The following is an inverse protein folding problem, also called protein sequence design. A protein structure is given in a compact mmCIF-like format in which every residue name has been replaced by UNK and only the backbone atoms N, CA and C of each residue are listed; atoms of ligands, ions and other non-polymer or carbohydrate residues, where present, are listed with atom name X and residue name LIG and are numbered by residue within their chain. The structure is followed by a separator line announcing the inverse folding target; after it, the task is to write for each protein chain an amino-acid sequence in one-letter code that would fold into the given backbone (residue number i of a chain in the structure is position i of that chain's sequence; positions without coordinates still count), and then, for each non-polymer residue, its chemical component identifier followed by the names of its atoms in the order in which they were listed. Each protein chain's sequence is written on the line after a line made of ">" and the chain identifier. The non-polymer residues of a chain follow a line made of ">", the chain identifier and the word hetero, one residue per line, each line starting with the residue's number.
data_IF_742996626737
#
_entry.id   IF_742996626737
#
_cell.length_a   1.000
_cell.length_b   1.000
_cell.length_c   1.000
_cell.angle_alpha   90.00
_cell.angle_beta   90.00
_cell.angle_gamma   90.00
#
_symmetry.space_group_name_H-M   'P 1'
#
loop_
_entity.id
_entity.type
_entity.pdbx_description
1 polymer ?
2 water ?
#
# COMPACT_ATOMS: atom_id res chain seq x y z
N UNK A 1 11.97 -1.46 34.53
CA UNK A 1 11.12 -2.67 34.68
C UNK A 1 9.98 -2.57 33.66
N UNK A 2 8.90 -1.85 33.97
CA UNK A 2 7.71 -1.75 33.09
C UNK A 2 8.01 -0.82 31.91
N UNK A 3 8.48 0.39 32.20
CA UNK A 3 8.88 1.38 31.17
C UNK A 3 9.71 0.77 30.06
N UNK A 4 10.82 0.07 30.38
CA UNK A 4 11.78 -0.44 29.35
C UNK A 4 11.12 -1.54 28.49
N UNK A 5 10.28 -2.40 29.10
CA UNK A 5 9.51 -3.43 28.36
C UNK A 5 8.55 -2.74 27.39
N UNK A 6 7.86 -1.71 27.87
CA UNK A 6 6.94 -0.91 27.03
C UNK A 6 7.73 -0.43 25.80
N UNK A 7 8.97 0.01 26.00
CA UNK A 7 9.81 0.57 24.90
C UNK A 7 10.14 -0.51 23.85
N UNK A 8 10.51 -1.73 24.23
CA UNK A 8 10.77 -2.74 23.17
C UNK A 8 9.44 -3.02 22.45
N UNK A 9 8.34 -3.02 23.18
CA UNK A 9 6.98 -3.20 22.57
C UNK A 9 6.81 -2.12 21.50
N UNK A 10 7.08 -0.86 21.80
CA UNK A 10 6.95 0.26 20.81
C UNK A 10 7.85 0.00 19.60
N UNK A 11 9.10 -0.44 19.79
CA UNK A 11 10.05 -0.65 18.67
C UNK A 11 9.48 -1.72 17.73
N UNK A 12 9.01 -2.83 18.29
CA UNK A 12 8.42 -4.00 17.57
C UNK A 12 7.21 -3.53 16.76
N UNK A 13 6.35 -2.72 17.38
CA UNK A 13 5.18 -2.13 16.70
C UNK A 13 5.62 -1.22 15.55
N UNK A 14 6.67 -0.42 15.73
CA UNK A 14 7.25 0.39 14.62
C UNK A 14 7.75 -0.53 13.50
N UNK A 15 8.47 -1.59 13.87
CA UNK A 15 9.02 -2.53 12.86
C UNK A 15 7.88 -3.12 12.04
N UNK A 16 6.76 -3.47 12.69
CA UNK A 16 5.61 -4.06 11.97
C UNK A 16 5.08 -3.05 10.94
N UNK A 17 4.94 -1.79 11.32
CA UNK A 17 4.49 -0.72 10.38
C UNK A 17 5.46 -0.66 9.19
N UNK A 18 6.76 -0.78 9.41
CA UNK A 18 7.71 -0.71 8.26
C UNK A 18 7.62 -1.99 7.42
N UNK A 19 7.48 -3.14 8.09
CA UNK A 19 7.31 -4.46 7.42
C UNK A 19 6.11 -4.36 6.46
N UNK A 20 5.00 -3.86 6.96
CA UNK A 20 3.73 -3.77 6.19
C UNK A 20 3.90 -2.83 5.00
N UNK A 21 4.53 -1.68 5.22
CA UNK A 21 4.80 -0.74 4.11
C UNK A 21 5.65 -1.43 3.05
N UNK A 22 6.68 -2.17 3.47
CA UNK A 22 7.57 -2.81 2.48
C UNK A 22 6.80 -3.92 1.78
N UNK A 23 6.00 -4.68 2.53
CA UNK A 23 5.20 -5.82 2.01
C UNK A 23 4.18 -5.32 0.96
N UNK A 24 3.47 -4.24 1.27
CA UNK A 24 2.51 -3.57 0.36
C UNK A 24 3.25 -3.19 -0.92
N UNK A 25 4.47 -2.65 -0.80
CA UNK A 25 5.27 -2.25 -1.98
C UNK A 25 5.67 -3.50 -2.77
N UNK A 26 6.22 -4.51 -2.12
CA UNK A 26 6.67 -5.78 -2.78
C UNK A 26 5.50 -6.40 -3.55
N UNK A 27 4.34 -6.54 -2.91
CA UNK A 27 3.16 -7.21 -3.51
C UNK A 27 2.72 -6.47 -4.77
N UNK A 28 2.67 -5.13 -4.66
CA UNK A 28 2.27 -4.26 -5.80
C UNK A 28 3.23 -4.47 -6.96
N UNK A 29 4.54 -4.46 -6.65
CA UNK A 29 5.59 -4.60 -7.69
C UNK A 29 5.54 -5.99 -8.33
N UNK A 30 5.43 -7.03 -7.51
CA UNK A 30 5.29 -8.44 -7.97
C UNK A 30 4.05 -8.59 -8.84
N UNK A 31 2.92 -8.18 -8.28
CA UNK A 31 1.63 -8.18 -9.01
C UNK A 31 1.81 -7.53 -10.37
N UNK A 32 2.28 -6.28 -10.42
CA UNK A 32 2.43 -5.54 -11.71
C UNK A 32 3.40 -6.29 -12.62
N UNK A 33 4.47 -6.83 -12.05
CA UNK A 33 5.58 -7.42 -12.85
C UNK A 33 5.17 -8.78 -13.43
N UNK A 34 4.38 -9.57 -12.70
CA UNK A 34 3.93 -10.86 -13.27
C UNK A 34 2.97 -10.63 -14.43
N UNK A 35 2.09 -9.63 -14.33
CA UNK A 35 1.20 -9.20 -15.45
C UNK A 35 2.06 -8.84 -16.67
N UNK A 36 3.08 -8.01 -16.47
CA UNK A 36 3.97 -7.56 -17.57
C UNK A 36 4.75 -8.73 -18.14
N UNK A 37 5.24 -9.63 -17.29
CA UNK A 37 5.96 -10.83 -17.78
C UNK A 37 4.99 -11.75 -18.56
N UNK A 38 3.73 -11.85 -18.13
CA UNK A 38 2.71 -12.69 -18.85
C UNK A 38 2.46 -12.11 -20.25
N UNK A 39 2.37 -10.80 -20.36
CA UNK A 39 2.17 -10.12 -21.66
C UNK A 39 3.41 -10.34 -22.53
N UNK A 40 4.62 -10.21 -21.96
CA UNK A 40 5.87 -10.41 -22.73
C UNK A 40 5.94 -11.84 -23.26
N UNK A 41 5.46 -12.82 -22.50
CA UNK A 41 5.46 -14.23 -22.94
C UNK A 41 4.66 -14.38 -24.24
N UNK A 42 3.47 -13.79 -24.24
CA UNK A 42 2.56 -13.82 -25.42
C UNK A 42 3.28 -13.14 -26.58
N UNK A 43 3.96 -12.01 -26.34
CA UNK A 43 4.68 -11.25 -27.40
C UNK A 43 5.77 -12.16 -28.02
N UNK A 44 6.62 -12.76 -27.18
CA UNK A 44 7.68 -13.72 -27.63
C UNK A 44 7.09 -14.90 -28.40
N UNK A 45 5.99 -15.45 -27.89
CA UNK A 45 5.34 -16.63 -28.48
C UNK A 45 4.87 -16.27 -29.89
N UNK A 46 4.40 -15.05 -30.07
CA UNK A 46 4.02 -14.49 -31.40
C UNK A 46 5.24 -14.31 -32.32
N UNK A 47 6.26 -13.57 -31.90
CA UNK A 47 7.41 -13.22 -32.78
C UNK A 47 8.30 -14.45 -33.06
N UNK A 48 8.25 -15.47 -32.20
CA UNK A 48 9.11 -16.69 -32.31
C UNK A 48 8.66 -17.57 -33.50
N UNK A 49 7.42 -17.41 -33.97
CA UNK A 49 6.85 -18.16 -35.13
C UNK A 49 7.06 -17.41 -36.44
N UNK A 50 7.25 -16.10 -36.36
CA UNK A 50 7.38 -15.24 -37.55
C UNK A 50 8.82 -15.15 -37.97
N UNK A 51 9.49 -14.08 -37.56
CA UNK A 51 10.82 -13.71 -38.09
C UNK A 51 11.95 -14.49 -37.37
N UNK A 52 11.66 -15.17 -36.25
CA UNK A 52 12.66 -15.93 -35.43
C UNK A 52 13.65 -14.93 -34.82
N UNK A 53 14.40 -14.21 -35.66
CA UNK A 53 15.22 -13.02 -35.30
C UNK A 53 16.59 -13.47 -34.78
N UNK A 54 16.99 -14.70 -35.07
CA UNK A 54 18.29 -15.27 -34.63
C UNK A 54 18.44 -15.02 -33.12
N UNK A 55 19.51 -14.34 -32.68
CA UNK A 55 19.78 -14.04 -31.25
C UNK A 55 18.91 -12.93 -30.69
N UNK A 56 18.57 -11.92 -31.49
CA UNK A 56 17.76 -10.75 -31.04
C UNK A 56 16.57 -11.22 -30.19
N UNK A 57 15.98 -12.38 -30.51
CA UNK A 57 14.87 -12.94 -29.70
C UNK A 57 15.40 -13.99 -28.74
N UNK A 58 16.25 -14.90 -29.22
CA UNK A 58 16.78 -16.04 -28.43
C UNK A 58 17.55 -15.52 -27.21
N UNK A 59 18.37 -14.48 -27.38
CA UNK A 59 19.14 -13.84 -26.27
C UNK A 59 18.21 -12.97 -25.39
N UNK A 60 17.21 -12.32 -25.97
CA UNK A 60 16.28 -11.41 -25.25
C UNK A 60 15.41 -12.22 -24.27
N UNK A 61 14.99 -13.41 -24.70
CA UNK A 61 14.31 -14.41 -23.84
C UNK A 61 15.29 -14.86 -22.74
N UNK A 62 16.52 -15.20 -23.10
CA UNK A 62 17.58 -15.60 -22.14
C UNK A 62 17.69 -14.54 -21.03
N UNK A 63 17.80 -13.25 -21.39
CA UNK A 63 17.84 -12.14 -20.40
C UNK A 63 16.68 -12.26 -19.41
N UNK A 64 15.47 -12.47 -19.91
CA UNK A 64 14.28 -12.55 -19.05
C UNK A 64 14.37 -13.77 -18.14
N UNK A 65 14.88 -14.89 -18.67
CA UNK A 65 15.11 -16.10 -17.82
C UNK A 65 15.89 -15.65 -16.59
N UNK A 66 17.00 -14.94 -16.79
CA UNK A 66 18.01 -14.65 -15.72
C UNK A 66 17.32 -13.82 -14.64
N UNK A 67 16.51 -12.85 -15.04
CA UNK A 67 15.70 -12.02 -14.14
C UNK A 67 14.67 -12.92 -13.43
N UNK A 68 14.04 -13.84 -14.14
CA UNK A 68 13.04 -14.73 -13.48
C UNK A 68 13.71 -15.63 -12.44
N UNK A 69 14.83 -16.24 -12.80
CA UNK A 69 15.66 -17.09 -11.90
C UNK A 69 16.04 -16.30 -10.65
N UNK A 70 16.45 -15.04 -10.83
CA UNK A 70 16.79 -14.10 -9.74
C UNK A 70 15.60 -14.02 -8.79
N UNK A 71 14.44 -13.71 -9.36
CA UNK A 71 13.20 -13.59 -8.56
C UNK A 71 12.81 -14.93 -7.94
N UNK A 72 12.95 -16.04 -8.66
CA UNK A 72 12.71 -17.41 -8.12
C UNK A 72 13.47 -17.55 -6.78
N UNK A 73 14.77 -17.21 -6.77
CA UNK A 73 15.63 -17.31 -5.56
C UNK A 73 15.15 -16.37 -4.44
N UNK A 74 14.69 -15.15 -4.77
CA UNK A 74 14.25 -14.17 -3.75
C UNK A 74 12.96 -14.65 -3.09
N UNK A 75 12.03 -15.18 -3.89
CA UNK A 75 10.76 -15.65 -3.32
C UNK A 75 10.98 -16.90 -2.48
N UNK A 76 11.91 -17.76 -2.91
CA UNK A 76 12.25 -18.97 -2.12
C UNK A 76 12.77 -18.51 -0.76
N UNK A 77 13.67 -17.52 -0.73
CA UNK A 77 14.36 -17.05 0.50
C UNK A 77 13.36 -16.31 1.38
N UNK A 78 12.46 -15.55 0.76
CA UNK A 78 11.34 -14.88 1.48
C UNK A 78 10.44 -15.96 2.07
N UNK A 79 10.06 -16.98 1.30
CA UNK A 79 9.25 -18.10 1.86
C UNK A 79 9.95 -18.69 3.09
N UNK A 80 11.23 -19.00 2.96
CA UNK A 80 12.03 -19.70 3.99
C UNK A 80 12.12 -18.82 5.25
N UNK A 81 12.37 -17.52 5.07
CA UNK A 81 12.38 -16.57 6.22
C UNK A 81 11.01 -16.53 6.91
N UNK A 82 9.93 -16.33 6.15
CA UNK A 82 8.58 -16.24 6.76
C UNK A 82 8.27 -17.55 7.50
N UNK A 83 8.53 -18.70 6.88
CA UNK A 83 8.27 -20.02 7.53
C UNK A 83 9.02 -20.15 8.85
N UNK A 84 10.30 -19.77 8.88
CA UNK A 84 11.13 -19.74 10.12
C UNK A 84 10.45 -18.83 11.15
N UNK A 85 10.15 -17.60 10.76
CA UNK A 85 9.51 -16.62 11.68
C UNK A 85 8.20 -17.20 12.23
N UNK A 86 7.39 -17.80 11.36
CA UNK A 86 6.15 -18.48 11.78
C UNK A 86 6.43 -19.52 12.85
N UNK A 87 7.43 -20.37 12.60
CA UNK A 87 7.84 -21.45 13.54
C UNK A 87 8.28 -20.84 14.87
N UNK A 88 9.11 -19.81 14.84
CA UNK A 88 9.65 -19.17 16.07
C UNK A 88 8.49 -18.51 16.81
N UNK A 89 7.51 -17.94 16.08
CA UNK A 89 6.34 -17.27 16.71
C UNK A 89 5.51 -18.29 17.51
N UNK A 90 5.26 -19.45 16.91
CA UNK A 90 4.51 -20.56 17.55
C UNK A 90 5.29 -21.04 18.80
N UNK A 91 6.62 -21.12 18.73
CA UNK A 91 7.48 -21.43 19.91
C UNK A 91 7.28 -20.34 20.97
N UNK A 92 7.28 -19.09 20.53
CA UNK A 92 7.13 -17.91 21.43
C UNK A 92 5.75 -17.90 22.08
N UNK A 93 4.72 -18.14 21.30
CA UNK A 93 3.33 -18.21 21.80
C UNK A 93 3.23 -19.29 22.88
N UNK A 94 3.89 -20.44 22.67
CA UNK A 94 3.92 -21.56 23.65
C UNK A 94 4.69 -21.16 24.90
N UNK A 95 5.86 -20.56 24.71
CA UNK A 95 6.76 -20.14 25.82
C UNK A 95 6.04 -19.11 26.70
N UNK A 96 5.50 -18.06 26.06
CA UNK A 96 4.75 -16.95 26.72
C UNK A 96 3.55 -17.53 27.48
N UNK A 97 2.76 -18.38 26.82
CA UNK A 97 1.63 -19.11 27.44
C UNK A 97 2.10 -19.69 28.77
N UNK A 98 3.16 -20.50 28.75
CA UNK A 98 3.63 -21.24 29.95
C UNK A 98 4.31 -20.35 31.01
N UNK A 99 4.76 -19.13 30.67
CA UNK A 99 5.44 -18.24 31.64
C UNK A 99 4.54 -18.14 32.88
N UNK A 100 3.34 -17.63 32.66
CA UNK A 100 2.33 -17.36 33.72
C UNK A 100 2.23 -18.60 34.61
N UNK A 101 2.14 -19.77 33.97
CA UNK A 101 2.37 -21.11 34.57
C UNK A 101 1.88 -22.20 33.60
N UNK B 4 5.30 -2.74 -27.69
CA UNK B 4 6.71 -2.27 -27.92
C UNK B 4 7.67 -3.03 -27.03
N UNK B 5 8.52 -3.85 -27.66
CA UNK B 5 9.20 -4.98 -26.97
C UNK B 5 10.30 -4.42 -26.07
N UNK B 6 11.15 -3.54 -26.58
CA UNK B 6 12.22 -2.86 -25.80
C UNK B 6 11.58 -2.08 -24.65
N UNK B 7 10.54 -1.29 -24.93
CA UNK B 7 9.83 -0.50 -23.89
C UNK B 7 9.30 -1.44 -22.82
N UNK B 8 8.67 -2.55 -23.23
CA UNK B 8 8.04 -3.52 -22.30
C UNK B 8 9.14 -4.20 -21.47
N UNK B 9 10.18 -4.68 -22.13
CA UNK B 9 11.36 -5.33 -21.48
C UNK B 9 12.01 -4.38 -20.48
N UNK B 10 12.40 -3.18 -20.91
CA UNK B 10 13.08 -2.20 -20.03
C UNK B 10 12.19 -1.86 -18.84
N UNK B 11 10.87 -1.74 -19.06
CA UNK B 11 9.91 -1.41 -17.97
C UNK B 11 9.91 -2.52 -16.92
N UNK B 12 10.14 -3.76 -17.36
CA UNK B 12 10.19 -4.96 -16.48
C UNK B 12 11.48 -4.93 -15.66
N UNK B 13 12.59 -4.61 -16.32
CA UNK B 13 13.91 -4.43 -15.66
C UNK B 13 13.84 -3.32 -14.61
N UNK B 14 13.13 -2.24 -14.89
CA UNK B 14 12.79 -1.20 -13.88
C UNK B 14 12.11 -1.85 -12.67
N UNK B 15 10.92 -2.46 -12.85
CA UNK B 15 10.15 -3.03 -11.71
C UNK B 15 11.08 -3.94 -10.90
N UNK B 16 11.78 -4.84 -11.58
CA UNK B 16 12.56 -5.92 -10.92
C UNK B 16 13.68 -5.32 -10.06
N UNK B 17 14.17 -4.14 -10.42
CA UNK B 17 15.19 -3.41 -9.63
C UNK B 17 14.53 -2.94 -8.32
N UNK B 18 13.37 -2.29 -8.41
CA UNK B 18 12.58 -1.84 -7.23
C UNK B 18 12.20 -3.06 -6.39
N UNK B 19 11.92 -4.16 -7.07
CA UNK B 19 11.49 -5.43 -6.46
C UNK B 19 12.65 -6.04 -5.69
N UNK B 20 13.85 -5.97 -6.26
CA UNK B 20 15.08 -6.36 -5.55
C UNK B 20 15.18 -5.53 -4.26
N UNK B 21 14.89 -4.23 -4.33
CA UNK B 21 15.05 -3.30 -3.17
C UNK B 21 14.02 -3.60 -2.07
N UNK B 22 12.76 -3.86 -2.40
CA UNK B 22 11.71 -4.07 -1.37
C UNK B 22 11.87 -5.46 -0.75
N UNK B 23 12.36 -6.44 -1.51
CA UNK B 23 12.71 -7.77 -0.99
C UNK B 23 13.78 -7.63 0.11
N UNK B 24 14.89 -6.90 -0.13
CA UNK B 24 15.99 -6.75 0.87
C UNK B 24 15.48 -6.09 2.17
N UNK B 25 14.69 -5.02 2.03
CA UNK B 25 14.13 -4.27 3.19
C UNK B 25 13.17 -5.17 3.98
N UNK B 26 12.29 -5.88 3.26
CA UNK B 26 11.31 -6.75 3.95
C UNK B 26 12.08 -7.85 4.70
N UNK B 27 13.11 -8.47 4.10
CA UNK B 27 13.94 -9.48 4.80
C UNK B 27 14.51 -8.92 6.11
N UNK B 28 15.10 -7.75 6.02
CA UNK B 28 15.66 -6.98 7.17
C UNK B 28 14.60 -6.83 8.26
N UNK B 29 13.42 -6.35 7.87
CA UNK B 29 12.32 -6.08 8.81
C UNK B 29 11.93 -7.38 9.52
N UNK B 30 11.81 -8.47 8.77
CA UNK B 30 11.43 -9.80 9.33
C UNK B 30 12.51 -10.27 10.33
N UNK B 31 13.78 -10.25 9.92
CA UNK B 31 14.94 -10.57 10.80
C UNK B 31 14.86 -9.75 12.09
N UNK B 32 14.68 -8.44 11.93
CA UNK B 32 14.84 -7.49 13.06
C UNK B 32 13.69 -7.74 14.02
N UNK B 33 12.49 -7.92 13.45
CA UNK B 33 11.28 -8.11 14.25
C UNK B 33 11.40 -9.41 15.04
N UNK B 34 11.83 -10.50 14.41
CA UNK B 34 11.96 -11.79 15.08
C UNK B 34 12.98 -11.65 16.23
N UNK B 35 14.09 -10.96 15.97
CA UNK B 35 15.14 -10.75 17.00
C UNK B 35 14.59 -9.95 18.19
N UNK B 36 13.86 -8.87 17.94
CA UNK B 36 13.34 -8.03 19.04
C UNK B 36 12.30 -8.79 19.86
N UNK B 37 11.51 -9.63 19.20
CA UNK B 37 10.47 -10.42 19.90
C UNK B 37 11.14 -11.49 20.80
N UNK B 38 12.19 -12.14 20.32
CA UNK B 38 13.01 -13.09 21.14
C UNK B 38 13.56 -12.39 22.39
N UNK B 39 14.11 -11.20 22.20
CA UNK B 39 14.78 -10.39 23.25
C UNK B 39 13.70 -9.95 24.26
N UNK B 40 12.50 -9.65 23.76
CA UNK B 40 11.39 -9.26 24.63
C UNK B 40 10.92 -10.46 25.43
N UNK B 41 10.81 -11.65 24.83
CA UNK B 41 10.50 -12.86 25.62
C UNK B 41 11.51 -13.03 26.77
N UNK B 42 12.82 -12.94 26.50
CA UNK B 42 13.91 -13.17 27.47
C UNK B 42 13.80 -12.16 28.61
N UNK B 43 13.39 -10.93 28.28
CA UNK B 43 13.08 -9.89 29.28
C UNK B 43 11.92 -10.35 30.17
N UNK B 44 10.80 -10.77 29.60
CA UNK B 44 9.63 -11.21 30.42
C UNK B 44 10.08 -12.38 31.31
N UNK B 45 10.79 -13.35 30.73
CA UNK B 45 11.25 -14.58 31.43
C UNK B 45 12.09 -14.18 32.64
N UNK B 46 12.99 -13.21 32.45
CA UNK B 46 13.90 -12.77 33.54
C UNK B 46 13.07 -12.15 34.65
N UNK B 47 12.18 -11.21 34.32
CA UNK B 47 11.40 -10.45 35.32
C UNK B 47 10.30 -11.30 35.94
N UNK B 48 9.93 -12.41 35.32
CA UNK B 48 8.91 -13.31 35.91
C UNK B 48 9.56 -14.19 36.99
N UNK B 49 10.88 -14.33 37.02
CA UNK B 49 11.52 -15.26 37.98
C UNK B 49 11.54 -14.59 39.36
N UNK B 50 11.84 -13.29 39.41
CA UNK B 50 11.75 -12.44 40.61
C UNK B 50 10.33 -12.38 41.16
N UNK B 51 9.38 -11.95 40.33
CA UNK B 51 7.96 -11.72 40.76
C UNK B 51 7.01 -12.60 39.92
N UNK B 52 6.67 -13.78 40.44
CA UNK B 52 5.77 -14.79 39.80
C UNK B 52 4.36 -14.22 39.56
N UNK B 53 3.81 -13.50 40.54
CA UNK B 53 2.34 -13.18 40.60
C UNK B 53 2.04 -11.79 40.04
N UNK B 54 3.03 -11.07 39.52
CA UNK B 54 2.92 -9.63 39.16
C UNK B 54 1.83 -9.45 38.08
N UNK B 55 0.76 -8.72 38.43
CA UNK B 55 -0.41 -8.52 37.54
C UNK B 55 -0.10 -7.61 36.38
N UNK B 56 0.69 -6.56 36.63
CA UNK B 56 1.15 -5.57 35.63
C UNK B 56 1.96 -6.29 34.55
N UNK B 57 2.86 -7.18 34.97
CA UNK B 57 3.79 -7.87 34.02
C UNK B 57 2.97 -8.87 33.20
N UNK B 58 2.05 -9.60 33.84
CA UNK B 58 1.11 -10.54 33.17
C UNK B 58 0.21 -9.81 32.18
N UNK B 59 -0.25 -8.61 32.52
CA UNK B 59 -1.08 -7.84 31.57
C UNK B 59 -0.27 -7.59 30.30
N UNK B 60 1.01 -7.22 30.46
CA UNK B 60 1.85 -6.91 29.28
C UNK B 60 2.11 -8.20 28.48
N UNK B 61 2.28 -9.32 29.18
CA UNK B 61 2.39 -10.66 28.52
C UNK B 61 1.10 -10.89 27.72
N UNK B 62 -0.05 -10.64 28.34
CA UNK B 62 -1.36 -10.93 27.70
C UNK B 62 -1.51 -10.08 26.45
N UNK B 63 -1.13 -8.79 26.51
CA UNK B 63 -1.12 -7.90 25.31
C UNK B 63 -0.18 -8.47 24.23
N UNK B 64 1.02 -8.95 24.61
CA UNK B 64 1.98 -9.51 23.61
C UNK B 64 1.40 -10.80 22.98
N UNK B 65 0.66 -11.60 23.75
CA UNK B 65 -0.03 -12.81 23.23
C UNK B 65 -1.03 -12.41 22.15
N UNK B 66 -1.80 -11.34 22.37
CA UNK B 66 -2.81 -10.84 21.39
C UNK B 66 -2.07 -10.36 20.14
N UNK B 67 -0.98 -9.63 20.36
CA UNK B 67 -0.11 -9.12 19.27
C UNK B 67 0.44 -10.29 18.46
N UNK B 68 0.97 -11.30 19.13
CA UNK B 68 1.58 -12.48 18.47
C UNK B 68 0.54 -13.27 17.66
N UNK B 69 -0.67 -13.43 18.17
CA UNK B 69 -1.75 -14.18 17.48
C UNK B 69 -2.12 -13.42 16.20
N UNK B 70 -2.21 -12.10 16.27
CA UNK B 70 -2.52 -11.28 15.08
C UNK B 70 -1.34 -11.38 14.09
N UNK B 71 -0.10 -11.29 14.59
CA UNK B 71 1.09 -11.40 13.71
C UNK B 71 1.09 -12.78 13.05
N UNK B 72 0.72 -13.84 13.76
CA UNK B 72 0.80 -15.19 13.17
C UNK B 72 -0.16 -15.31 11.99
N UNK B 73 -1.40 -14.84 12.17
CA UNK B 73 -2.40 -14.82 11.08
C UNK B 73 -1.91 -13.98 9.91
N UNK B 74 -1.22 -12.88 10.21
CA UNK B 74 -0.65 -11.99 9.17
C UNK B 74 0.49 -12.69 8.42
N UNK B 75 1.44 -13.28 9.15
CA UNK B 75 2.55 -14.05 8.52
C UNK B 75 1.95 -15.17 7.65
N UNK B 76 0.85 -15.78 8.08
CA UNK B 76 0.24 -16.88 7.29
C UNK B 76 -0.22 -16.28 5.96
N UNK B 77 -0.78 -15.08 5.98
CA UNK B 77 -1.30 -14.45 4.75
C UNK B 77 -0.11 -14.09 3.84
N UNK B 78 1.03 -13.70 4.40
CA UNK B 78 2.27 -13.41 3.62
C UNK B 78 2.72 -14.66 2.90
N UNK B 79 2.83 -15.78 3.63
CA UNK B 79 3.18 -17.12 3.10
C UNK B 79 2.31 -17.47 1.89
N UNK B 80 0.98 -17.36 2.04
CA UNK B 80 -0.04 -17.83 1.04
C UNK B 80 0.11 -16.99 -0.23
N UNK B 81 0.20 -15.68 -0.07
CA UNK B 81 0.42 -14.73 -1.17
C UNK B 81 1.77 -15.00 -1.86
N UNK B 82 2.88 -15.10 -1.12
CA UNK B 82 4.21 -15.39 -1.69
C UNK B 82 4.13 -16.72 -2.47
N UNK B 83 3.49 -17.74 -1.91
CA UNK B 83 3.33 -19.06 -2.58
C UNK B 83 2.58 -18.90 -3.91
N UNK B 84 1.52 -18.12 -3.90
CA UNK B 84 0.75 -17.84 -5.12
C UNK B 84 1.65 -17.19 -6.18
N UNK B 85 2.36 -16.13 -5.82
CA UNK B 85 3.27 -15.42 -6.75
C UNK B 85 4.30 -16.41 -7.30
N UNK B 86 4.92 -17.18 -6.40
CA UNK B 86 6.01 -18.14 -6.75
C UNK B 86 5.47 -19.20 -7.71
N UNK B 87 4.23 -19.68 -7.53
CA UNK B 87 3.61 -20.64 -8.46
C UNK B 87 3.40 -20.00 -9.85
N UNK B 88 2.86 -18.78 -9.89
CA UNK B 88 2.68 -18.04 -11.17
C UNK B 88 4.05 -17.86 -11.83
N UNK B 89 5.06 -17.48 -11.05
CA UNK B 89 6.44 -17.28 -11.57
C UNK B 89 6.93 -18.59 -12.19
N UNK B 90 6.76 -19.72 -11.49
CA UNK B 90 7.28 -21.03 -11.95
C UNK B 90 6.53 -21.48 -13.22
N UNK B 91 5.25 -21.12 -13.37
CA UNK B 91 4.50 -21.34 -14.63
C UNK B 91 5.10 -20.48 -15.75
N UNK B 92 5.42 -19.22 -15.48
CA UNK B 92 6.08 -18.37 -16.50
C UNK B 92 7.43 -18.93 -16.90
N UNK B 93 8.24 -19.35 -15.93
CA UNK B 93 9.59 -19.88 -16.23
C UNK B 93 9.43 -21.10 -17.13
N UNK B 94 8.52 -21.99 -16.77
CA UNK B 94 8.22 -23.21 -17.55
C UNK B 94 7.83 -22.82 -18.98
N UNK B 95 6.92 -21.85 -19.11
CA UNK B 95 6.39 -21.35 -20.39
C UNK B 95 7.53 -20.81 -21.27
N UNK B 96 8.33 -19.91 -20.70
CA UNK B 96 9.48 -19.26 -21.35
C UNK B 96 10.51 -20.31 -21.76
N UNK B 97 10.66 -21.35 -20.93
CA UNK B 97 11.63 -22.45 -21.15
C UNK B 97 11.34 -23.11 -22.51
N UNK B 98 10.07 -23.43 -22.77
CA UNK B 98 9.64 -24.17 -23.98
C UNK B 98 9.52 -23.25 -25.19
N UNK B 99 9.88 -21.96 -25.09
CA UNK B 99 10.06 -21.09 -26.28
C UNK B 99 11.32 -21.52 -27.06
N UNK B 100 12.31 -22.07 -26.34
CA UNK B 100 13.64 -22.45 -26.91
C UNK B 100 13.69 -23.98 -27.06
N UNK C 4 1.99 42.30 -9.00
CA UNK C 4 1.10 41.42 -9.81
C UNK C 4 0.15 40.65 -8.88
N UNK C 5 -0.48 41.33 -7.93
CA UNK C 5 -1.25 40.67 -6.85
C UNK C 5 -2.60 40.19 -7.36
N UNK C 6 -3.31 41.03 -8.13
CA UNK C 6 -4.59 40.62 -8.77
C UNK C 6 -4.34 39.40 -9.67
N UNK C 7 -3.18 39.37 -10.32
CA UNK C 7 -2.76 38.26 -11.21
C UNK C 7 -2.69 36.97 -10.38
N UNK C 8 -2.04 37.02 -9.22
CA UNK C 8 -1.83 35.83 -8.34
C UNK C 8 -3.18 35.35 -7.80
N UNK C 9 -4.00 36.28 -7.33
CA UNK C 9 -5.37 35.98 -6.81
C UNK C 9 -6.17 35.29 -7.93
N UNK C 10 -6.05 35.77 -9.18
CA UNK C 10 -6.78 35.22 -10.35
C UNK C 10 -6.27 33.82 -10.67
N UNK C 11 -4.95 33.67 -10.76
CA UNK C 11 -4.32 32.35 -11.02
C UNK C 11 -4.73 31.39 -9.91
N UNK C 12 -4.76 31.86 -8.66
CA UNK C 12 -5.16 30.99 -7.52
C UNK C 12 -6.65 30.65 -7.65
N UNK C 13 -7.47 31.58 -8.13
CA UNK C 13 -8.89 31.25 -8.44
C UNK C 13 -8.98 30.27 -9.61
N UNK C 14 -8.15 30.42 -10.64
CA UNK C 14 -8.11 29.45 -11.78
C UNK C 14 -7.73 28.07 -11.27
N UNK C 15 -6.73 27.97 -10.38
CA UNK C 15 -6.28 26.66 -9.83
C UNK C 15 -7.36 26.03 -8.97
N UNK C 16 -8.09 26.82 -8.18
CA UNK C 16 -9.18 26.24 -7.35
C UNK C 16 -10.22 25.60 -8.27
N UNK C 17 -10.55 26.28 -9.38
CA UNK C 17 -11.48 25.75 -10.41
C UNK C 17 -10.97 24.39 -10.91
N UNK C 18 -9.68 24.31 -11.29
CA UNK C 18 -9.04 23.06 -11.78
C UNK C 18 -9.05 22.01 -10.68
N UNK C 19 -8.70 22.41 -9.45
CA UNK C 19 -8.74 21.53 -8.24
C UNK C 19 -10.13 20.92 -8.10
N UNK C 20 -11.14 21.77 -8.07
CA UNK C 20 -12.57 21.35 -7.95
C UNK C 20 -12.94 20.33 -9.03
N UNK C 21 -12.65 20.62 -10.30
CA UNK C 21 -12.97 19.67 -11.40
C UNK C 21 -12.25 18.33 -11.16
N UNK C 22 -10.98 18.37 -10.79
CA UNK C 22 -10.19 17.13 -10.58
C UNK C 22 -10.70 16.41 -9.34
N UNK C 23 -11.07 17.15 -8.29
CA UNK C 23 -11.64 16.52 -7.07
C UNK C 23 -12.94 15.81 -7.48
N UNK C 24 -13.86 16.50 -8.15
CA UNK C 24 -15.19 15.88 -8.44
C UNK C 24 -14.94 14.66 -9.33
N UNK C 25 -13.95 14.68 -10.21
CA UNK C 25 -13.69 13.48 -11.05
C UNK C 25 -13.23 12.34 -10.17
N UNK C 26 -12.33 12.64 -9.23
CA UNK C 26 -11.85 11.65 -8.24
C UNK C 26 -13.01 11.17 -7.36
N UNK C 27 -13.85 12.07 -6.86
CA UNK C 27 -14.98 11.70 -5.96
C UNK C 27 -15.93 10.71 -6.69
N UNK C 28 -16.22 10.98 -7.96
CA UNK C 28 -17.00 10.06 -8.83
C UNK C 28 -16.31 8.67 -8.90
N UNK C 29 -14.99 8.62 -9.10
CA UNK C 29 -14.25 7.32 -9.07
C UNK C 29 -14.37 6.62 -7.71
N UNK C 30 -14.23 7.35 -6.61
CA UNK C 30 -14.31 6.76 -5.24
C UNK C 30 -15.71 6.22 -4.96
N UNK C 31 -16.76 6.96 -5.32
CA UNK C 31 -18.15 6.48 -5.20
C UNK C 31 -18.29 5.16 -5.99
N UNK C 32 -17.79 5.15 -7.23
CA UNK C 32 -17.84 3.94 -8.10
C UNK C 32 -17.06 2.80 -7.44
N UNK C 33 -15.93 3.13 -6.83
CA UNK C 33 -15.04 2.15 -6.19
C UNK C 33 -15.75 1.49 -5.00
N UNK C 34 -16.39 2.29 -4.14
CA UNK C 34 -17.11 1.72 -2.96
C UNK C 34 -18.22 0.80 -3.48
N UNK C 35 -19.05 1.26 -4.41
CA UNK C 35 -20.15 0.40 -4.94
C UNK C 35 -19.58 -0.86 -5.60
N UNK C 36 -18.53 -0.75 -6.38
CA UNK C 36 -18.00 -1.94 -7.09
C UNK C 36 -17.35 -2.89 -6.09
N UNK C 37 -16.69 -2.34 -5.07
CA UNK C 37 -16.05 -3.18 -4.05
C UNK C 37 -17.14 -3.91 -3.26
N UNK C 38 -18.18 -3.19 -2.86
CA UNK C 38 -19.37 -3.82 -2.22
C UNK C 38 -19.88 -4.96 -3.12
N UNK C 39 -20.08 -4.70 -4.42
CA UNK C 39 -20.66 -5.70 -5.36
C UNK C 39 -19.73 -6.92 -5.39
N UNK C 40 -18.40 -6.71 -5.42
CA UNK C 40 -17.41 -7.81 -5.54
C UNK C 40 -17.28 -8.60 -4.23
N UNK C 41 -17.40 -7.97 -3.07
CA UNK C 41 -17.49 -8.68 -1.76
C UNK C 41 -18.71 -9.63 -1.80
N UNK C 42 -19.83 -9.09 -2.26
CA UNK C 42 -21.14 -9.80 -2.32
C UNK C 42 -21.01 -11.03 -3.22
N UNK C 43 -20.36 -10.87 -4.36
CA UNK C 43 -20.12 -11.96 -5.34
C UNK C 43 -19.26 -13.04 -4.67
N UNK C 44 -18.15 -12.67 -4.02
CA UNK C 44 -17.27 -13.64 -3.32
C UNK C 44 -18.01 -14.35 -2.19
N UNK C 45 -18.82 -13.64 -1.41
CA UNK C 45 -19.60 -14.23 -0.31
C UNK C 45 -20.48 -15.38 -0.86
N UNK C 46 -21.10 -15.15 -2.01
CA UNK C 46 -21.93 -16.16 -2.71
C UNK C 46 -21.05 -17.36 -3.10
N UNK C 47 -19.96 -17.16 -3.85
CA UNK C 47 -19.08 -18.27 -4.33
C UNK C 47 -18.40 -18.98 -3.14
N UNK C 48 -18.14 -18.26 -2.06
CA UNK C 48 -17.49 -18.88 -0.87
C UNK C 48 -18.47 -19.82 -0.14
N UNK C 49 -19.78 -19.75 -0.41
CA UNK C 49 -20.75 -20.79 0.03
C UNK C 49 -20.39 -22.11 -0.67
N UNK C 50 -20.14 -22.05 -1.98
CA UNK C 50 -19.81 -23.22 -2.81
C UNK C 50 -18.43 -23.76 -2.48
N UNK C 51 -17.82 -24.49 -3.41
CA UNK C 51 -16.49 -25.11 -3.16
C UNK C 51 -15.44 -24.02 -3.02
N UNK C 52 -14.82 -23.94 -1.85
CA UNK C 52 -13.79 -22.91 -1.53
C UNK C 52 -12.42 -23.42 -2.01
N UNK C 53 -12.24 -24.73 -2.15
CA UNK C 53 -10.90 -25.34 -2.41
C UNK C 53 -10.48 -25.22 -3.89
N UNK C 54 -11.40 -24.95 -4.83
CA UNK C 54 -11.04 -25.02 -6.27
C UNK C 54 -10.13 -23.85 -6.65
N UNK C 55 -9.16 -24.15 -7.52
CA UNK C 55 -8.01 -23.31 -7.88
C UNK C 55 -8.44 -22.01 -8.56
N UNK C 56 -9.51 -22.05 -9.36
CA UNK C 56 -9.98 -20.81 -10.05
C UNK C 56 -10.43 -19.79 -8.99
N UNK C 57 -11.15 -20.25 -7.97
CA UNK C 57 -11.70 -19.34 -6.92
C UNK C 57 -10.51 -18.82 -6.09
N UNK C 58 -9.56 -19.69 -5.76
CA UNK C 58 -8.30 -19.32 -5.03
C UNK C 58 -7.55 -18.25 -5.84
N UNK C 59 -7.47 -18.39 -7.16
CA UNK C 59 -6.77 -17.41 -8.05
C UNK C 59 -7.55 -16.08 -8.08
N UNK C 60 -8.87 -16.10 -8.07
CA UNK C 60 -9.68 -14.85 -8.04
C UNK C 60 -9.54 -14.18 -6.68
N UNK C 61 -9.42 -14.97 -5.61
CA UNK C 61 -9.13 -14.45 -4.24
C UNK C 61 -7.78 -13.73 -4.26
N UNK C 62 -6.76 -14.31 -4.90
CA UNK C 62 -5.43 -13.64 -5.00
C UNK C 62 -5.60 -12.31 -5.74
N UNK C 63 -6.29 -12.32 -6.89
CA UNK C 63 -6.44 -11.09 -7.72
C UNK C 63 -7.11 -9.99 -6.90
N UNK C 64 -8.16 -10.32 -6.16
CA UNK C 64 -8.89 -9.35 -5.32
C UNK C 64 -7.96 -8.86 -4.19
N UNK C 65 -7.16 -9.73 -3.60
CA UNK C 65 -6.22 -9.33 -2.52
C UNK C 65 -5.19 -8.34 -3.07
N UNK C 66 -4.65 -8.64 -4.25
CA UNK C 66 -3.64 -7.78 -4.93
C UNK C 66 -4.25 -6.44 -5.30
N UNK C 67 -5.44 -6.43 -5.83
CA UNK C 67 -6.15 -5.17 -6.17
C UNK C 67 -6.46 -4.37 -4.89
N UNK C 68 -6.90 -5.01 -3.82
CA UNK C 68 -7.18 -4.26 -2.57
C UNK C 68 -5.88 -3.63 -2.02
N UNK C 69 -4.75 -4.34 -2.14
CA UNK C 69 -3.45 -3.83 -1.66
C UNK C 69 -3.15 -2.54 -2.45
N UNK C 70 -3.36 -2.58 -3.77
CA UNK C 70 -3.03 -1.40 -4.64
C UNK C 70 -4.02 -0.26 -4.35
N UNK C 71 -5.26 -0.60 -3.99
CA UNK C 71 -6.26 0.44 -3.62
C UNK C 71 -5.91 1.05 -2.26
N UNK C 72 -5.62 0.19 -1.29
CA UNK C 72 -5.22 0.64 0.07
C UNK C 72 -4.11 1.68 -0.07
N UNK C 73 -3.10 1.38 -0.89
CA UNK C 73 -1.93 2.25 -1.14
C UNK C 73 -2.38 3.59 -1.73
N UNK C 74 -3.26 3.62 -2.74
CA UNK C 74 -3.73 4.90 -3.29
C UNK C 74 -4.54 5.67 -2.24
N UNK C 75 -5.42 5.01 -1.51
CA UNK C 75 -6.24 5.71 -0.46
C UNK C 75 -5.34 6.33 0.62
N UNK C 76 -4.33 5.63 1.10
CA UNK C 76 -3.40 6.19 2.11
C UNK C 76 -2.68 7.42 1.57
N UNK C 77 -2.16 7.34 0.34
CA UNK C 77 -1.36 8.44 -0.24
C UNK C 77 -2.27 9.64 -0.51
N UNK C 78 -3.53 9.38 -0.91
CA UNK C 78 -4.56 10.42 -1.11
C UNK C 78 -4.85 11.09 0.22
N UNK C 79 -5.18 10.31 1.25
CA UNK C 79 -5.55 10.87 2.57
C UNK C 79 -4.37 11.67 3.12
N UNK C 80 -3.17 11.10 3.02
CA UNK C 80 -1.93 11.75 3.52
C UNK C 80 -1.74 13.08 2.82
N UNK C 81 -1.82 13.10 1.48
CA UNK C 81 -1.57 14.34 0.71
C UNK C 81 -2.66 15.36 1.01
N UNK C 82 -3.93 14.97 1.05
CA UNK C 82 -5.00 15.96 1.36
C UNK C 82 -4.72 16.53 2.75
N UNK C 83 -4.42 15.68 3.75
CA UNK C 83 -4.15 16.21 5.12
C UNK C 83 -2.94 17.15 5.11
N UNK C 84 -1.88 16.79 4.39
CA UNK C 84 -0.62 17.58 4.33
C UNK C 84 -0.93 18.99 3.85
N UNK C 85 -1.61 19.13 2.72
CA UNK C 85 -1.80 20.47 2.10
C UNK C 85 -2.86 21.27 2.87
N UNK C 86 -3.87 20.59 3.42
CA UNK C 86 -4.83 21.23 4.35
C UNK C 86 -4.05 21.79 5.54
N UNK C 87 -3.13 20.99 6.09
CA UNK C 87 -2.31 21.45 7.24
C UNK C 87 -1.50 22.69 6.83
N UNK C 88 -0.85 22.65 5.68
CA UNK C 88 -0.12 23.83 5.14
C UNK C 88 -1.05 25.05 5.01
N UNK C 89 -2.29 24.87 4.56
CA UNK C 89 -3.23 26.03 4.44
C UNK C 89 -3.51 26.62 5.83
N UNK C 90 -3.77 25.76 6.81
CA UNK C 90 -4.11 26.24 8.17
C UNK C 90 -2.91 26.98 8.79
N UNK C 91 -1.71 26.49 8.54
CA UNK C 91 -0.48 27.17 8.99
C UNK C 91 -0.42 28.56 8.33
N UNK C 92 -0.68 28.61 7.02
CA UNK C 92 -0.63 29.86 6.23
C UNK C 92 -1.69 30.86 6.75
N UNK C 93 -2.86 30.36 7.13
CA UNK C 93 -3.96 31.22 7.65
C UNK C 93 -3.53 31.86 8.97
N UNK C 94 -2.86 31.08 9.82
CA UNK C 94 -2.35 31.57 11.12
C UNK C 94 -1.28 32.62 10.87
N UNK C 95 -0.29 32.31 10.02
CA UNK C 95 0.80 33.25 9.69
C UNK C 95 0.22 34.59 9.22
N UNK C 96 -0.81 34.54 8.40
CA UNK C 96 -1.45 35.76 7.86
C UNK C 96 -2.16 36.54 8.97
N UNK C 97 -2.82 35.84 9.89
CA UNK C 97 -3.41 36.50 11.09
C UNK C 97 -2.30 37.29 11.80
N UNK C 98 -1.16 36.63 12.06
CA UNK C 98 0.02 37.20 12.77
C UNK C 98 0.52 38.46 12.06
N UNK C 99 0.56 38.46 10.72
CA UNK C 99 0.98 39.61 9.89
C UNK C 99 0.01 40.78 10.10
N UNK C 100 -1.29 40.51 10.03
CA UNK C 100 -2.36 41.54 10.17
C UNK C 100 -2.70 41.70 11.65
N UNK D 1 -18.79 -20.55 -14.52
CA UNK D 1 -19.53 -19.98 -13.34
C UNK D 1 -18.89 -18.69 -12.81
N UNK D 2 -17.70 -18.32 -13.32
CA UNK D 2 -16.95 -17.13 -12.85
C UNK D 2 -16.89 -16.04 -13.92
N UNK D 3 -17.64 -16.17 -15.02
CA UNK D 3 -17.54 -15.20 -16.13
C UNK D 3 -17.73 -13.78 -15.61
N UNK D 4 -18.87 -13.53 -14.97
CA UNK D 4 -19.28 -12.18 -14.48
C UNK D 4 -18.26 -11.65 -13.44
N UNK D 5 -17.71 -12.54 -12.62
CA UNK D 5 -16.72 -12.21 -11.56
C UNK D 5 -15.45 -11.67 -12.23
N UNK D 6 -14.94 -12.41 -13.21
CA UNK D 6 -13.82 -11.99 -14.08
C UNK D 6 -14.09 -10.58 -14.62
N UNK D 7 -15.30 -10.35 -15.11
CA UNK D 7 -15.66 -9.04 -15.71
C UNK D 7 -15.58 -7.96 -14.64
N UNK D 8 -16.04 -8.24 -13.42
CA UNK D 8 -16.13 -7.20 -12.36
C UNK D 8 -14.70 -6.88 -11.89
N UNK D 9 -13.85 -7.89 -11.71
CA UNK D 9 -12.40 -7.69 -11.33
C UNK D 9 -11.73 -6.87 -12.44
N UNK D 10 -12.02 -7.15 -13.71
CA UNK D 10 -11.44 -6.39 -14.85
C UNK D 10 -11.83 -4.91 -14.75
N UNK D 11 -13.13 -4.61 -14.63
CA UNK D 11 -13.65 -3.24 -14.44
C UNK D 11 -12.98 -2.55 -13.24
N UNK D 12 -12.93 -3.22 -12.09
CA UNK D 12 -12.55 -2.53 -10.83
C UNK D 12 -11.05 -2.22 -10.91
N UNK D 13 -10.34 -3.02 -11.68
CA UNK D 13 -8.93 -2.74 -12.00
C UNK D 13 -8.80 -1.46 -12.81
N UNK D 14 -9.54 -1.34 -13.93
CA UNK D 14 -9.46 -0.17 -14.85
C UNK D 14 -9.84 1.10 -14.06
N UNK D 15 -10.80 0.96 -13.16
CA UNK D 15 -11.28 2.10 -12.33
C UNK D 15 -10.16 2.59 -11.39
N UNK D 16 -9.39 1.68 -10.78
CA UNK D 16 -8.23 2.06 -9.92
C UNK D 16 -7.21 2.87 -10.72
N UNK D 17 -6.99 2.53 -11.99
CA UNK D 17 -6.06 3.28 -12.86
C UNK D 17 -6.60 4.69 -13.10
N UNK D 18 -7.92 4.82 -13.26
CA UNK D 18 -8.60 6.14 -13.34
C UNK D 18 -8.33 6.87 -12.02
N UNK D 19 -8.52 6.16 -10.90
CA UNK D 19 -8.30 6.68 -9.52
C UNK D 19 -6.89 7.27 -9.34
N UNK D 20 -5.90 6.53 -9.86
CA UNK D 20 -4.47 6.88 -9.83
C UNK D 20 -4.25 8.18 -10.63
N UNK D 21 -4.68 8.18 -11.89
CA UNK D 21 -4.49 9.33 -12.79
C UNK D 21 -5.13 10.58 -12.18
N UNK D 22 -6.31 10.44 -11.60
CA UNK D 22 -7.13 11.60 -11.16
C UNK D 22 -6.53 12.18 -9.88
N UNK D 23 -6.07 11.34 -8.96
CA UNK D 23 -5.64 11.83 -7.62
C UNK D 23 -4.30 12.57 -7.74
N UNK D 24 -3.47 12.20 -8.71
CA UNK D 24 -2.16 12.86 -8.92
C UNK D 24 -2.40 14.23 -9.59
N UNK D 25 -3.36 14.33 -10.52
CA UNK D 25 -3.76 15.64 -11.08
C UNK D 25 -4.23 16.55 -9.94
N UNK D 26 -5.04 15.99 -9.04
CA UNK D 26 -5.45 16.70 -7.80
C UNK D 26 -4.23 17.09 -6.95
N UNK D 27 -3.29 16.17 -6.74
CA UNK D 27 -2.05 16.43 -5.96
C UNK D 27 -1.27 17.58 -6.61
N UNK D 28 -1.14 17.55 -7.94
CA UNK D 28 -0.46 18.61 -8.72
C UNK D 28 -1.20 19.94 -8.49
N UNK D 29 -2.54 19.94 -8.50
CA UNK D 29 -3.31 21.18 -8.22
C UNK D 29 -3.06 21.64 -6.78
N UNK D 30 -3.15 20.72 -5.83
CA UNK D 30 -2.90 21.03 -4.40
C UNK D 30 -1.48 21.59 -4.25
N UNK D 31 -0.48 20.97 -4.88
CA UNK D 31 0.92 21.44 -4.81
C UNK D 31 1.02 22.89 -5.32
N UNK D 32 0.49 23.11 -6.52
CA UNK D 32 0.57 24.44 -7.21
C UNK D 32 -0.20 25.47 -6.39
N UNK D 33 -1.38 25.10 -5.92
CA UNK D 33 -2.25 25.97 -5.10
C UNK D 33 -1.48 26.52 -3.89
N UNK D 34 -0.90 25.63 -3.10
CA UNK D 34 -0.24 26.06 -1.85
C UNK D 34 1.01 26.85 -2.18
N UNK D 35 1.72 26.43 -3.24
CA UNK D 35 2.90 27.15 -3.77
C UNK D 35 2.49 28.58 -4.10
N UNK D 36 1.40 28.76 -4.83
CA UNK D 36 0.96 30.11 -5.28
C UNK D 36 0.44 30.89 -4.07
N UNK D 37 -0.14 30.21 -3.09
CA UNK D 37 -0.65 30.91 -1.89
C UNK D 37 0.52 31.30 -0.98
N UNK D 38 1.58 30.48 -0.84
CA UNK D 38 2.82 30.88 -0.12
C UNK D 38 3.40 32.12 -0.81
N UNK D 39 3.37 32.15 -2.14
CA UNK D 39 3.90 33.29 -2.92
C UNK D 39 3.09 34.55 -2.64
N UNK D 40 1.75 34.45 -2.67
CA UNK D 40 0.84 35.62 -2.50
C UNK D 40 1.07 36.20 -1.10
N UNK D 41 1.19 35.32 -0.11
CA UNK D 41 1.56 35.66 1.29
C UNK D 41 2.91 36.39 1.34
N UNK D 42 3.89 35.97 0.54
CA UNK D 42 5.16 36.74 0.42
C UNK D 42 4.88 38.13 -0.16
N UNK D 43 4.09 38.22 -1.22
CA UNK D 43 3.88 39.51 -1.95
C UNK D 43 2.88 40.38 -1.19
N UNK D 44 2.16 39.85 -0.20
CA UNK D 44 1.40 40.64 0.80
C UNK D 44 2.35 41.17 1.87
N UNK D 45 3.17 40.28 2.44
CA UNK D 45 4.30 40.65 3.34
C UNK D 45 5.08 41.78 2.63
N UNK D 46 5.27 41.66 1.32
CA UNK D 46 5.96 42.70 0.50
C UNK D 46 5.13 44.00 0.52
N UNK D 47 4.03 44.06 -0.22
CA UNK D 47 3.25 45.33 -0.45
C UNK D 47 2.87 45.95 0.91
N UNK D 48 2.76 45.13 1.96
CA UNK D 48 2.73 45.62 3.36
C UNK D 48 4.16 46.03 3.76
N UNK D 55 -5.47 52.30 6.33
CA UNK D 55 -4.24 52.11 5.54
C UNK D 55 -4.51 52.24 4.05
N UNK D 56 -3.84 51.44 3.22
CA UNK D 56 -3.96 51.51 1.74
C UNK D 56 -4.91 50.42 1.21
N UNK D 57 -4.43 49.24 0.77
CA UNK D 57 -5.30 48.20 0.13
C UNK D 57 -5.47 47.01 1.08
N UNK D 58 -6.07 47.28 2.24
CA UNK D 58 -6.45 46.26 3.25
C UNK D 58 -7.70 45.51 2.78
N UNK D 59 -8.35 46.01 1.72
CA UNK D 59 -9.33 45.22 0.93
C UNK D 59 -8.67 43.92 0.46
N UNK D 60 -7.44 43.98 -0.07
CA UNK D 60 -6.74 42.79 -0.61
C UNK D 60 -6.44 41.80 0.55
N UNK D 61 -6.03 42.31 1.71
CA UNK D 61 -5.91 41.53 2.97
C UNK D 61 -7.25 40.82 3.22
N UNK D 62 -8.35 41.57 3.14
CA UNK D 62 -9.71 41.01 3.32
C UNK D 62 -9.99 39.91 2.29
N UNK D 63 -9.74 40.20 1.01
CA UNK D 63 -9.96 39.22 -0.08
C UNK D 63 -9.12 37.95 0.19
N UNK D 64 -7.90 38.10 0.71
CA UNK D 64 -7.04 36.95 1.10
C UNK D 64 -7.76 36.07 2.14
N UNK D 65 -8.15 36.68 3.27
CA UNK D 65 -8.70 35.94 4.43
C UNK D 65 -9.95 35.19 3.97
N UNK D 66 -10.80 35.86 3.19
CA UNK D 66 -12.09 35.28 2.76
C UNK D 66 -11.86 34.06 1.87
N UNK D 67 -10.95 34.18 0.91
CA UNK D 67 -10.58 33.04 0.03
C UNK D 67 -10.07 31.89 0.90
N UNK D 68 -9.16 32.17 1.83
CA UNK D 68 -8.54 31.10 2.66
C UNK D 68 -9.62 30.40 3.51
N UNK D 69 -10.54 31.18 4.11
CA UNK D 69 -11.65 30.66 4.96
C UNK D 69 -12.48 29.62 4.20
N UNK D 70 -12.92 29.94 2.98
CA UNK D 70 -13.83 29.07 2.20
C UNK D 70 -13.08 27.81 1.81
N UNK D 71 -11.86 27.98 1.29
CA UNK D 71 -10.99 26.87 0.86
C UNK D 71 -10.73 25.93 2.03
N UNK D 72 -10.48 26.48 3.21
CA UNK D 72 -10.34 25.69 4.46
C UNK D 72 -11.60 24.83 4.67
N UNK D 73 -12.79 25.45 4.65
CA UNK D 73 -14.06 24.71 4.82
C UNK D 73 -14.14 23.67 3.71
N UNK D 74 -13.72 24.07 2.51
CA UNK D 74 -13.79 23.21 1.31
C UNK D 74 -12.86 22.00 1.40
N UNK D 75 -11.61 22.20 1.81
CA UNK D 75 -10.68 21.06 1.99
C UNK D 75 -11.15 20.19 3.15
N UNK D 76 -11.80 20.75 4.17
CA UNK D 76 -12.36 19.92 5.27
C UNK D 76 -13.41 18.95 4.67
N UNK D 77 -14.24 19.44 3.76
CA UNK D 77 -15.31 18.64 3.09
C UNK D 77 -14.68 17.48 2.34
N UNK D 78 -13.62 17.83 1.62
CA UNK D 78 -12.86 16.89 0.77
C UNK D 78 -12.22 15.85 1.68
N UNK D 79 -11.57 16.31 2.75
CA UNK D 79 -10.89 15.43 3.74
C UNK D 79 -11.90 14.48 4.39
N UNK D 80 -13.05 15.04 4.77
CA UNK D 80 -14.15 14.27 5.42
C UNK D 80 -14.65 13.18 4.47
N UNK D 81 -14.86 13.53 3.19
CA UNK D 81 -15.38 12.57 2.19
C UNK D 81 -14.34 11.47 1.95
N UNK D 82 -13.05 11.83 1.84
CA UNK D 82 -11.94 10.87 1.59
C UNK D 82 -11.83 9.93 2.80
N UNK D 83 -11.94 10.48 4.01
CA UNK D 83 -11.86 9.69 5.26
C UNK D 83 -12.99 8.66 5.26
N UNK D 84 -14.18 9.07 4.86
CA UNK D 84 -15.34 8.15 4.75
C UNK D 84 -15.05 7.02 3.78
N UNK D 85 -14.67 7.35 2.55
CA UNK D 85 -14.39 6.35 1.48
C UNK D 85 -13.21 5.49 1.95
N UNK D 86 -12.19 6.05 2.61
CA UNK D 86 -11.07 5.23 3.14
C UNK D 86 -11.58 4.21 4.17
N UNK D 87 -12.34 4.70 5.14
CA UNK D 87 -12.90 3.89 6.26
C UNK D 87 -13.76 2.78 5.67
N UNK D 88 -14.64 3.10 4.72
CA UNK D 88 -15.61 2.10 4.19
C UNK D 88 -14.84 1.07 3.41
N UNK D 89 -13.78 1.49 2.70
CA UNK D 89 -13.01 0.56 1.85
C UNK D 89 -12.09 -0.30 2.74
N UNK D 90 -11.58 0.26 3.83
CA UNK D 90 -10.78 -0.51 4.83
C UNK D 90 -11.68 -1.55 5.49
N UNK D 91 -12.89 -1.17 5.89
CA UNK D 91 -13.90 -2.10 6.48
C UNK D 91 -14.12 -3.27 5.51
N UNK D 92 -14.38 -2.94 4.24
CA UNK D 92 -14.69 -3.96 3.22
C UNK D 92 -13.46 -4.87 3.03
N UNK D 93 -12.26 -4.30 2.98
CA UNK D 93 -11.02 -5.09 2.81
C UNK D 93 -10.84 -5.98 4.04
N UNK D 94 -11.18 -5.48 5.23
CA UNK D 94 -11.12 -6.30 6.48
C UNK D 94 -12.14 -7.43 6.40
N UNK D 95 -13.37 -7.11 5.99
CA UNK D 95 -14.47 -8.10 5.92
C UNK D 95 -14.07 -9.16 4.89
N UNK D 96 -13.49 -8.73 3.78
CA UNK D 96 -13.04 -9.67 2.73
C UNK D 96 -12.00 -10.64 3.28
N UNK D 97 -11.02 -10.11 4.02
CA UNK D 97 -9.95 -10.94 4.63
C UNK D 97 -10.58 -11.97 5.56
N UNK D 98 -11.63 -11.62 6.28
CA UNK D 98 -12.31 -12.56 7.22
C UNK D 98 -12.98 -13.68 6.42
N UNK D 99 -13.56 -13.34 5.27
CA UNK D 99 -14.31 -14.31 4.45
C UNK D 99 -13.34 -15.36 3.89
N UNK D 100 -12.11 -14.95 3.58
CA UNK D 100 -11.22 -15.61 2.58
C UNK D 100 -9.98 -16.25 3.23
N UNK D 101 -9.55 -15.75 4.40
CA UNK D 101 -8.29 -16.20 5.07
C UNK D 101 -8.35 -17.72 5.27
#
# INVERSE_FOLDING_TARGET
>A
MYGKLNKLVEHIKELLQQLNKNWHRLQSNLHDMLQQMEQLFQEFQHFMQGNQDDGKLQNMIHEMQQFMNQLDNHLQSLSDTVHHFHNKLQELMNNFHHLVHK
>B
MYGKLNKLVEHIKELLQQLNKNWHRLQSNLHDMLQQMEQLFQEFQHFMQGNQDDGKLQNMIHEMQQFMNQLDNHLQSLSDTVHHFHNKLQELMNNFHHLVHK
>C
MYGKLNKLVEHIKELLQQLNKNWHRLQSNLHDMLQQMEQLFQEFQHFMQGNQDDGKLQNMIHEMQQFMNQLDNHLQSLSDTVHHFHNKLQELMNNFHHLVHK
>D
MYGKLNKLVEHIKELLQQLNKNWHRLQSNLHDMLQQMEQLFQEFQHFMQGNQDDGKLQNMIHEMQQFMNQLDNHLQSLSDTVHHFHNKLQELMNNFHHLVHK
#
